data_IF_465563000346
#
_entry.id   IF_465563000346
#
_cell.length_a   1.000
_cell.length_b   1.000
_cell.length_c   1.000
_cell.angle_alpha   90.00
_cell.angle_beta   90.00
_cell.angle_gamma   90.00
#
_symmetry.space_group_name_H-M   'P 1'
#
loop_
_entity.id
_entity.type
_entity.pdbx_description
1 polymer ?
#
# COMPACT_ATOMS: atom_id res chain seq x y z
N UNK A 1 41.89 28.27 4.77
CA UNK A 1 41.68 27.04 5.05
C UNK A 1 40.17 27.08 6.09
N UNK A 2 40.15 27.40 6.97
CA UNK A 2 39.34 27.58 8.01
C UNK A 2 37.68 28.25 7.72
N UNK A 3 37.59 28.78 6.64
CA UNK A 3 36.84 29.28 5.62
C UNK A 3 35.57 28.37 5.16
N UNK A 4 36.44 27.29 4.44
CA UNK A 4 36.27 26.95 3.64
C UNK A 4 35.03 26.07 3.89
N UNK A 5 35.93 25.03 5.42
CA UNK A 5 35.34 24.31 6.84
C UNK A 5 33.84 24.78 7.04
N UNK A 6 34.33 26.47 7.44
CA UNK A 6 32.74 27.09 7.63
C UNK A 6 31.67 26.78 6.64
N UNK A 7 31.98 27.51 5.43
CA UNK A 7 30.86 27.40 4.49
C UNK A 7 30.77 25.71 3.95
N UNK A 8 31.30 25.33 3.89
CA UNK A 8 30.40 23.74 3.30
C UNK A 8 29.66 23.14 4.54
N UNK A 9 29.95 23.67 6.46
CA UNK A 9 28.97 23.18 7.38
C UNK A 9 27.88 24.43 7.01
N UNK A 10 28.26 24.90 6.96
CA UNK A 10 26.79 25.80 6.37
C UNK A 10 25.93 25.44 5.11
N UNK A 11 26.81 25.29 4.20
CA UNK A 11 26.09 24.48 3.25
C UNK A 11 24.83 23.04 3.50
N UNK A 12 25.64 22.36 4.68
CA UNK A 12 24.86 21.15 5.09
C UNK A 12 23.63 21.48 5.69
N UNK A 13 24.38 22.57 6.79
CA UNK A 13 22.98 22.90 7.73
C UNK A 13 22.07 23.55 7.50
N UNK A 14 21.67 24.41 5.92
CA UNK A 14 20.78 24.79 4.77
C UNK A 14 19.43 23.50 4.70
N UNK A 15 20.84 22.69 3.64
CA UNK A 15 20.51 21.11 3.66
C UNK A 15 19.52 20.57 4.47
N UNK A 16 20.40 19.88 5.40
CA UNK A 16 19.18 19.56 6.88
C UNK A 16 18.06 20.91 7.08
N UNK A 17 17.86 21.91 7.20
CA UNK A 17 16.91 22.54 7.33
C UNK A 17 15.75 22.58 6.45
N UNK A 18 16.25 22.38 4.93
CA UNK A 18 14.72 22.01 4.48
C UNK A 18 14.33 20.93 3.91
N UNK A 19 15.12 20.00 4.27
CA UNK A 19 14.90 18.46 4.13
C UNK A 19 13.61 17.93 5.59
N UNK A 20 13.90 18.68 6.62
CA UNK A 20 13.28 18.69 7.83
C UNK A 20 11.69 19.58 7.40
N UNK A 21 11.58 20.78 7.36
CA UNK A 21 10.81 21.75 6.58
C UNK A 21 9.65 20.62 5.51
N UNK A 22 10.70 20.22 4.55
CA UNK A 22 10.17 19.08 3.58
C UNK A 22 9.45 17.73 4.00
N UNK A 23 10.08 17.54 5.11
CA UNK A 23 9.54 16.13 6.05
C UNK A 23 8.14 17.16 6.72
N UNK A 24 8.51 17.94 7.16
CA UNK A 24 6.96 18.35 7.93
C UNK A 24 5.81 18.91 6.84
N UNK A 25 6.00 19.28 5.88
CA UNK A 25 5.19 19.74 5.04
C UNK A 25 4.41 18.14 4.12
N UNK A 26 5.36 17.14 4.52
CA UNK A 26 4.81 16.10 3.38
C UNK A 26 3.22 15.82 3.95
N UNK A 27 2.22 15.44 2.85
CA UNK A 27 1.13 14.86 3.70
C UNK A 27 1.11 13.50 4.89
N UNK A 28 0.21 13.57 5.58
CA UNK A 28 0.62 12.97 6.43
C UNK A 28 0.16 11.39 6.19
N UNK A 29 -0.56 11.00 4.93
CA UNK A 29 -0.67 9.73 4.26
C UNK A 29 0.31 9.38 3.82
N UNK A 30 1.66 10.23 3.22
CA UNK A 30 2.70 9.88 2.52
C UNK A 30 3.64 9.19 3.86
N UNK A 31 3.71 10.31 4.41
CA UNK A 31 4.55 9.68 5.60
C UNK A 31 4.19 8.11 6.45
N UNK A 32 2.61 8.10 6.49
CA UNK A 32 2.45 6.66 7.30
C UNK A 32 2.54 5.68 6.17
N UNK A 33 2.40 5.93 4.52
CA UNK A 33 2.68 5.08 3.95
C UNK A 33 4.10 4.39 3.45
N UNK A 34 5.08 5.62 3.49
CA UNK A 34 6.79 5.63 3.31
C UNK A 34 7.74 4.91 4.45
N UNK A 35 7.70 5.35 5.18
CA UNK A 35 8.11 5.59 6.63
C UNK A 35 8.24 3.77 7.32
N UNK A 36 7.19 2.92 7.16
CA UNK A 36 7.52 1.75 7.27
C UNK A 36 7.89 0.96 6.25
N UNK A 37 7.84 1.18 4.82
CA UNK A 37 8.75 0.54 3.88
C UNK A 37 10.26 1.41 4.00
N UNK A 38 10.20 2.07 4.18
CA UNK A 38 11.93 3.19 4.59
C UNK A 38 12.62 1.97 6.13
N UNK A 39 11.60 1.46 6.67
CA UNK A 39 12.55 1.08 8.34
C UNK A 39 12.56 -0.64 7.58
N UNK A 40 11.77 -1.46 6.99
CA UNK A 40 12.00 -2.55 6.22
C UNK A 40 13.08 -2.88 5.42
N UNK A 41 13.59 -1.44 4.58
CA UNK A 41 14.88 -1.66 3.82
C UNK A 41 15.96 -1.57 4.57
N UNK A 42 15.46 -0.70 5.26
CA UNK A 42 17.07 -0.82 6.34
C UNK A 42 17.51 -1.86 7.63
N UNK A 43 16.29 -2.39 7.73
CA UNK A 43 16.20 -3.89 8.17
C UNK A 43 16.96 -4.72 7.34
N UNK A 44 16.32 -4.77 6.11
CA UNK A 44 17.07 -6.48 5.48
C UNK A 44 18.15 -5.78 4.89
N UNK A 45 18.95 -4.31 4.64
CA UNK A 45 20.29 -4.04 4.55
C UNK A 45 21.02 -4.52 5.58
N UNK A 46 20.55 -4.42 7.17
CA UNK A 46 20.96 -4.98 8.56
C UNK A 46 21.03 -6.17 8.26
N UNK A 47 20.28 -7.15 7.94
CA UNK A 47 20.16 -8.65 7.91
C UNK A 47 20.98 -9.04 7.08
N UNK A 48 20.88 -8.14 5.66
CA UNK A 48 21.69 -8.66 4.44
C UNK A 48 23.37 -8.51 4.77
N UNK A 49 23.66 -7.99 6.23
CA UNK A 49 25.07 -7.81 6.46
C UNK A 49 25.92 -6.88 5.61
N UNK A 50 25.26 -5.97 5.15
CA UNK A 50 26.12 -5.17 4.30
C UNK A 50 27.28 -4.20 4.86
N UNK A 51 28.18 -4.08 4.65
CA UNK A 51 29.28 -3.31 5.49
C UNK A 51 28.89 -2.04 5.73
N UNK A 52 29.88 -1.50 6.94
CA UNK A 52 29.35 -0.05 7.64
C UNK A 52 29.60 0.82 6.07
N UNK A 53 29.46 2.03 6.66
CA UNK A 53 30.23 3.44 5.94
C UNK A 53 31.48 3.22 6.05
N UNK A 54 32.19 2.97 5.24
CA UNK A 54 34.16 3.33 5.57
C UNK A 54 34.14 4.88 5.84
N UNK A 55 35.42 5.36 6.83
CA UNK A 55 35.82 6.14 6.61
C UNK A 55 36.81 6.88 5.51
N UNK A 56 36.00 8.26 5.26
CA UNK A 56 36.45 8.89 3.97
C UNK A 56 35.36 8.66 2.62
N UNK A 57 34.20 8.47 2.91
CA UNK A 57 32.98 8.23 2.20
C UNK A 57 32.23 9.51 1.66
N UNK A 58 32.20 9.86 0.83
CA UNK A 58 31.83 8.97 -0.90
C UNK A 58 32.64 8.72 -1.41
N UNK A 59 33.11 7.14 -1.64
CA UNK A 59 33.38 7.04 -3.20
C UNK A 59 32.76 6.96 -4.04
N UNK A 60 33.86 6.77 -5.31
CA UNK A 60 33.68 6.41 -6.92
C UNK A 60 32.44 5.52 -6.88
N UNK A 61 31.32 5.66 -7.51
CA UNK A 61 30.50 4.62 -7.02
C UNK A 61 30.63 3.56 -8.73
N UNK A 62 31.11 2.39 -8.51
CA UNK A 62 31.48 1.12 -9.00
C UNK A 62 29.94 0.19 -9.65
N UNK A 63 29.10 0.56 -10.55
CA UNK A 63 28.38 -0.39 -11.10
C UNK A 63 28.75 -2.32 -10.99
N UNK A 64 27.39 -2.59 -10.54
CA UNK A 64 27.53 -4.25 -9.88
C UNK A 64 28.29 -4.49 -8.53
N UNK A 65 28.83 -3.51 -7.71
CA UNK A 65 28.56 -3.51 -6.68
C UNK A 65 27.79 -3.03 -5.49
N UNK A 66 27.43 -3.64 -4.18
CA UNK A 66 26.07 -2.99 -3.74
C UNK A 66 27.09 -1.97 -2.40
N UNK A 67 26.21 -0.83 -2.50
CA UNK A 67 26.99 0.03 -1.64
C UNK A 67 27.09 -0.47 -0.24
N UNK A 68 27.54 0.18 0.70
CA UNK A 68 27.06 -0.18 1.86
C UNK A 68 26.21 0.43 2.51
N UNK A 69 25.70 -0.23 4.14
CA UNK A 69 24.81 0.08 4.61
C UNK A 69 23.46 0.20 4.21
N UNK A 70 22.77 1.03 4.58
CA UNK A 70 20.93 1.21 4.23
C UNK A 70 21.25 2.31 2.56
N UNK A 71 22.34 2.68 2.21
CA UNK A 71 22.81 3.54 1.42
C UNK A 71 22.11 2.52 -0.33
N UNK A 72 21.12 3.37 -0.85
CA UNK A 72 19.87 2.82 -1.98
C UNK A 72 21.01 2.62 -3.33
N UNK A 73 20.78 1.62 -3.78
CA UNK A 73 21.41 1.17 -5.16
C UNK A 73 20.45 0.37 -6.11
N UNK A 74 20.81 0.48 -7.36
CA UNK A 74 19.50 -0.58 -8.26
C UNK A 74 19.61 -1.65 -7.86
N UNK A 75 20.66 -2.35 -7.87
CA UNK A 75 20.98 -3.80 -7.48
C UNK A 75 20.28 -4.60 -6.03
N UNK A 76 20.36 -3.32 -5.23
CA UNK A 76 19.90 -3.69 -3.62
C UNK A 76 18.55 -3.15 -3.93
N UNK A 77 17.95 -2.83 -4.53
CA UNK A 77 16.48 -2.21 -5.24
C UNK A 77 15.92 -3.44 -5.65
N UNK A 78 16.44 -4.44 -6.38
CA UNK A 78 15.97 -5.25 -7.07
C UNK A 78 15.87 -6.54 -6.34
N UNK A 79 17.38 -6.69 -5.63
CA UNK A 79 16.95 -8.08 -4.96
C UNK A 79 15.76 -8.04 -3.46
N UNK A 80 15.95 -6.73 -3.02
CA UNK A 80 15.25 -6.82 -1.74
C UNK A 80 13.76 -6.92 -2.25
N UNK A 81 13.06 -6.33 -3.34
CA UNK A 81 12.23 -6.42 -3.85
C UNK A 81 11.55 -7.87 -4.56
N UNK A 82 12.50 -8.78 -5.03
CA UNK A 82 12.95 -10.00 -5.00
C UNK A 82 13.00 -11.05 -3.99
N UNK A 83 13.16 -10.70 -2.86
CA UNK A 83 13.36 -11.37 -2.18
C UNK A 83 12.36 -11.73 -0.82
N UNK A 84 11.73 -9.98 -0.34
CA UNK A 84 11.03 -9.75 0.39
C UNK A 84 9.59 -8.91 0.28
N UNK A 85 9.81 -8.96 -1.22
CA UNK A 85 8.36 -8.10 -1.21
C UNK A 85 7.29 -8.82 -2.24
N UNK A 86 8.39 -9.13 -3.47
CA UNK A 86 7.33 -9.58 -4.62
C UNK A 86 7.04 -11.38 -4.05
N UNK A 87 7.36 -11.65 -3.77
CA UNK A 87 7.53 -13.09 -3.15
C UNK A 87 6.49 -13.33 -1.97
N UNK A 88 6.46 -11.91 -1.05
CA UNK A 88 5.58 -12.14 0.00
C UNK A 88 3.89 -12.42 -0.34
N UNK A 89 3.28 -12.82 0.84
CA UNK A 89 1.90 -12.81 0.56
C UNK A 89 0.92 -11.45 1.35
N UNK A 90 0.17 -10.52 0.86
CA UNK A 90 -0.22 -9.21 1.35
C UNK A 90 -0.72 -9.99 2.88
N UNK A 91 -0.31 -9.25 3.78
CA UNK A 91 -0.16 -9.09 5.43
C UNK A 91 -2.06 -8.83 5.84
N UNK A 92 -2.52 -8.25 4.75
CA UNK A 92 -4.05 -7.62 5.53
C UNK A 92 -4.77 -7.64 4.52
N UNK A 93 -5.97 -7.91 4.21
CA UNK A 93 -7.41 -7.89 3.59
C UNK A 93 -8.28 -8.81 3.41
N UNK A 94 -9.20 -8.50 2.58
CA UNK A 94 -10.18 -9.24 2.29
C UNK A 94 -9.90 -10.62 2.09
N UNK A 95 -9.36 -10.64 0.57
CA UNK A 95 -8.46 -11.65 0.02
C UNK A 95 -7.86 -12.89 1.12
N UNK A 96 -7.08 -12.25 1.80
CA UNK A 96 -5.84 -13.13 2.78
C UNK A 96 -7.09 -13.41 4.17
N UNK A 97 -8.11 -12.55 4.40
CA UNK A 97 -9.05 -12.90 5.57
C UNK A 97 -9.71 -14.52 4.86
N UNK A 98 -10.50 -14.07 3.53
CA UNK A 98 -10.81 -15.28 3.27
C UNK A 98 -10.21 -16.57 3.55
N UNK A 99 -8.89 -16.62 2.39
CA UNK A 99 -8.16 -17.47 2.72
C UNK A 99 -7.40 -18.73 4.08
N UNK A 100 -7.30 -17.39 4.30
CA UNK A 100 -7.28 -18.22 6.37
C UNK A 100 -8.96 -19.04 6.66
N UNK A 101 -9.72 -18.25 6.64
CA UNK A 101 -10.93 -18.73 6.77
C UNK A 101 -11.33 -20.04 6.50
N UNK A 102 -11.28 -20.05 4.62
CA UNK A 102 -11.47 -21.05 4.12
C UNK A 102 -10.45 -22.34 4.37
N UNK A 103 -9.00 -22.25 5.22
CA UNK A 103 -8.09 -23.21 5.72
C UNK A 103 -8.60 -23.24 7.08
N UNK A 104 -8.94 -22.78 7.73
CA UNK A 104 -9.87 -22.95 9.46
C UNK A 104 -10.94 -24.22 8.88
N UNK A 105 -11.72 -24.04 7.93
CA UNK A 105 -12.43 -24.43 7.46
C UNK A 105 -12.49 -25.76 7.16
N UNK A 106 -11.21 -26.39 6.62
CA UNK A 106 -10.99 -27.26 6.02
C UNK A 106 -10.07 -28.20 6.62
N UNK A 107 -9.34 -27.47 7.80
CA UNK A 107 -8.23 -28.20 8.99
C UNK A 107 -9.65 -28.35 9.40
N UNK A 108 -10.88 -27.56 9.77
CA UNK A 108 -12.09 -28.35 10.56
C UNK A 108 -12.99 -29.90 10.28
N UNK A 109 -13.04 -29.64 8.88
CA UNK A 109 -13.35 -30.64 8.08
C UNK A 109 -12.41 -32.09 8.10
N UNK A 110 -10.92 -31.68 7.71
CA UNK A 110 -10.40 -32.77 7.82
C UNK A 110 -9.97 -33.47 9.26
N UNK A 111 -10.32 -32.58 10.51
CA UNK A 111 -10.23 -32.78 11.79
C UNK A 111 -11.35 -34.01 12.22
N UNK A 112 -12.66 -33.90 11.81
CA UNK A 112 -13.89 -34.01 11.36
C UNK A 112 -13.98 -35.48 11.25
N UNK A 113 -13.19 -35.59 10.14
CA UNK A 113 -12.73 -37.21 8.97
C UNK A 113 -11.85 -37.80 10.19
N UNK A 114 -11.00 -37.36 10.40
CA UNK A 114 -9.71 -37.87 11.24
C UNK A 114 -10.68 -38.24 12.20
N UNK A 115 -11.28 -37.80 13.62
CA UNK A 115 -12.30 -38.49 14.23
C UNK A 115 -13.38 -39.28 13.95
N UNK A 116 -13.75 -39.16 12.79
CA UNK A 116 -14.79 -40.65 12.50
C UNK A 116 -14.19 -42.05 11.72
N UNK A 117 -12.70 -41.59 11.18
CA UNK A 117 -12.07 -42.43 11.21
C UNK A 117 -12.13 -43.13 12.54
N UNK A 118 -11.02 -42.85 13.28
CA UNK A 118 -10.87 -43.26 14.42
C UNK A 118 -12.25 -43.79 15.80
N UNK A 119 -13.50 -43.23 15.14
CA UNK A 119 -14.84 -43.79 16.02
C UNK A 119 -15.01 -45.25 15.05
N UNK A 120 -14.24 -45.77 13.92
CA UNK A 120 -14.75 -46.73 12.99
C UNK A 120 -13.64 -47.84 13.49
N UNK A 121 -12.79 -47.90 14.28
CA UNK A 121 -11.21 -48.77 14.21
C UNK A 121 -11.38 -49.01 15.69
N UNK A 122 -11.82 -48.78 16.74
CA UNK A 122 -12.00 -49.29 18.06
C UNK A 122 -13.26 -49.85 18.65
N UNK A 123 -12.52 -51.04 18.49
CA UNK A 123 -13.17 -51.92 19.38
C UNK A 123 -12.37 -52.53 20.62
N UNK A 124 -13.08 -51.99 21.93
CA UNK A 124 -12.20 -52.28 22.89
C UNK A 124 -10.44 -52.65 23.51
N UNK A 125 -10.74 -51.16 24.05
CA UNK A 125 -9.98 -50.99 25.50
C UNK A 125 -9.78 -50.22 26.23
N UNK A 126 -9.87 -49.92 27.39
CA UNK A 126 -9.75 -48.97 28.50
C UNK A 126 -8.14 -48.41 28.47
N UNK A 127 -8.03 -47.38 29.54
CA UNK A 127 -6.70 -46.49 29.82
C UNK A 127 -5.77 -46.42 28.89
N UNK A 128 -5.93 -45.12 27.86
CA UNK A 128 -4.87 -43.84 28.64
C UNK A 128 -5.53 -42.04 28.03
N UNK A 129 -4.98 -41.40 29.01
CA UNK A 129 -5.46 -40.00 28.71
C UNK A 129 -3.87 -39.47 28.16
N UNK A 130 -4.04 -39.13 27.29
CA UNK A 130 -3.25 -38.31 26.50
C UNK A 130 -3.81 -36.65 26.48
N UNK A 131 -2.34 -36.00 27.27
CA UNK A 131 -2.16 -34.78 27.65
C UNK A 131 -2.56 -33.86 26.14
N UNK A 132 -3.29 -32.83 26.39
CA UNK A 132 -3.25 -31.90 25.43
C UNK A 132 -2.42 -31.14 25.50
N UNK A 133 -1.38 -31.55 24.64
CA UNK A 133 -0.27 -30.52 24.46
C UNK A 133 -0.66 -29.95 23.04
N UNK A 134 -1.34 -28.96 22.57
CA UNK A 134 -1.31 -28.01 21.56
C UNK A 134 -0.54 -27.27 21.69
N UNK A 135 0.49 -27.36 21.90
CA UNK A 135 1.85 -26.63 21.28
C UNK A 135 1.40 -26.12 20.10
N UNK A 136 0.91 -24.60 19.87
CA UNK A 136 0.50 -23.63 18.62
C UNK A 136 1.75 -23.32 18.18
N UNK A 137 2.71 -24.74 17.57
CA UNK A 137 3.39 -24.12 16.32
C UNK A 137 3.17 -23.31 15.72
N UNK A 138 2.88 -22.21 15.33
CA UNK A 138 3.00 -20.78 14.43
C UNK A 138 3.68 -21.35 13.39
N UNK A 139 3.80 -22.09 12.99
CA UNK A 139 4.40 -22.77 10.81
C UNK A 139 3.88 -21.46 10.28
N UNK A 140 4.98 -20.49 10.02
CA UNK A 140 4.97 -19.62 9.26
C UNK A 140 3.80 -19.61 7.61
N UNK A 141 2.53 -18.77 8.20
CA UNK A 141 1.59 -19.07 7.05
C UNK A 141 1.97 -18.60 5.48
N UNK A 142 2.94 -19.39 4.70
CA UNK A 142 2.30 -19.35 3.49
C UNK A 142 1.48 -19.39 2.13
N UNK A 143 1.06 -18.47 2.71
CA UNK A 143 0.02 -18.04 1.62
C UNK A 143 0.23 -17.75 -0.08
N UNK A 144 -0.28 -18.72 -0.69
CA UNK A 144 -0.09 -18.10 -2.11
C UNK A 144 -0.11 -17.06 -3.18
N UNK A 145 -1.12 -16.18 -1.83
CA UNK A 145 -1.22 -14.94 -2.83
C UNK A 145 0.30 -14.15 -2.85
N UNK A 146 0.44 -13.12 -3.99
CA UNK A 146 1.17 -12.29 -4.52
C UNK A 146 0.78 -10.72 -3.76
N UNK A 147 1.60 -9.59 -4.03
CA UNK A 147 1.15 -8.63 -3.00
C UNK A 147 1.19 -7.85 -4.90
N UNK A 148 0.00 -6.86 -4.70
CA UNK A 148 -0.20 -6.28 -5.75
C UNK A 148 0.60 -5.25 -6.28
N UNK A 149 0.37 -4.90 -7.65
CA UNK A 149 1.45 -3.97 -8.27
C UNK A 149 1.36 -2.85 -7.45
N UNK A 150 0.10 -2.05 -6.86
CA UNK A 150 0.26 -0.63 -6.61
C UNK A 150 1.17 -0.83 -5.32
N UNK A 151 0.87 -1.63 -4.54
CA UNK A 151 2.02 -2.08 -3.14
C UNK A 151 3.45 -1.95 -3.48
N UNK A 152 3.56 -2.60 -4.47
CA UNK A 152 4.97 -3.03 -5.06
C UNK A 152 5.61 -1.78 -5.44
N UNK A 153 4.75 -1.01 -6.31
CA UNK A 153 5.04 0.49 -6.68
C UNK A 153 4.86 1.58 -5.34
N UNK A 154 4.73 1.34 -4.71
CA UNK A 154 4.27 1.98 -3.45
C UNK A 154 6.09 1.92 -2.50
N UNK A 155 6.64 0.50 -2.70
CA UNK A 155 7.76 0.13 -2.03
C UNK A 155 9.45 1.18 -3.03
N UNK A 156 8.89 0.72 -4.29
CA UNK A 156 9.68 1.33 -5.22
C UNK A 156 9.60 3.19 -4.97
N UNK A 157 8.57 3.63 -5.09
CA UNK A 157 8.75 4.91 -4.50
C UNK A 157 8.85 5.78 -3.43
N UNK A 158 8.71 4.69 -2.38
CA UNK A 158 9.10 5.16 -1.13
C UNK A 158 11.09 4.57 -0.62
N UNK A 159 11.45 3.75 -1.48
CA UNK A 159 13.15 3.54 -1.38
C UNK A 159 13.68 4.88 -2.37
N UNK A 160 12.79 4.81 -3.46
CA UNK A 160 13.38 6.51 -4.15
C UNK A 160 13.60 7.97 -3.56
N UNK A 161 12.03 8.03 -2.82
CA UNK A 161 12.39 8.83 -2.09
C UNK A 161 13.24 8.93 -0.94
N UNK A 162 13.59 7.56 -0.06
CA UNK A 162 14.95 7.60 0.52
C UNK A 162 16.16 8.04 0.20
N UNK A 163 16.26 7.38 -1.25
CA UNK A 163 17.42 7.78 -2.11
C UNK A 163 17.45 9.41 -2.28
N UNK A 164 16.54 9.87 -2.74
CA UNK A 164 16.73 11.51 -2.76
C UNK A 164 17.28 12.12 -1.70
N UNK A 165 16.34 11.69 -0.83
CA UNK A 165 17.40 12.13 0.90
C UNK A 165 18.94 11.94 0.90
N UNK A 166 19.39 10.67 0.51
CA UNK A 166 20.71 10.30 1.00
C UNK A 166 21.37 11.32 -0.14
N UNK A 167 20.85 11.22 -1.27
CA UNK A 167 21.88 12.09 -2.24
C UNK A 167 21.95 13.63 -1.99
N UNK A 168 20.71 13.76 -1.63
CA UNK A 168 21.01 15.29 -1.22
C UNK A 168 21.69 15.59 0.15
N UNK A 169 22.00 14.86 1.23
CA UNK A 169 22.68 14.87 1.87
C UNK A 169 24.33 14.56 1.35
N UNK A 170 24.37 14.58 0.36
CA UNK A 170 26.21 13.89 -0.56
C UNK A 170 26.60 12.68 -0.01
N UNK A 171 25.51 11.79 0.54
CA UNK A 171 25.96 10.24 0.85
C UNK A 171 25.83 9.56 -0.53
N UNK A 172 24.92 9.36 -1.07
CA UNK A 172 24.91 7.97 -1.96
C UNK A 172 25.09 8.76 -3.30
N UNK A 173 26.49 7.89 -3.40
CA UNK A 173 27.12 8.15 -5.30
C UNK A 173 26.67 7.24 -6.39
N UNK A 174 25.60 6.63 -6.11
CA UNK A 174 24.88 6.02 -7.73
C UNK A 174 24.16 6.94 -8.11
N UNK A 175 23.58 6.45 -9.16
CA UNK A 175 22.17 7.24 -10.30
C UNK A 175 21.62 6.71 -9.07
N UNK A 176 20.03 7.53 -9.68
CA UNK A 176 18.78 7.07 -9.32
C UNK A 176 18.19 5.73 -9.62
N UNK A 177 18.00 4.80 -8.68
CA UNK A 177 17.85 3.50 -9.06
C UNK A 177 16.04 3.71 -10.15
N UNK A 178 16.57 4.08 -11.56
CA UNK A 178 15.21 3.84 -12.47
C UNK A 178 15.53 3.17 -13.66
N UNK A 179 16.82 2.50 -13.59
CA UNK A 179 16.95 1.51 -14.81
C UNK A 179 15.86 0.59 -15.68
N UNK A 180 16.68 -0.14 -16.75
CA UNK A 180 15.84 -1.27 -17.19
C UNK A 180 15.33 -2.95 -16.49
N UNK A 181 16.19 -2.87 -15.50
CA UNK A 181 15.76 -4.09 -14.86
C UNK A 181 14.39 -3.75 -13.66
N UNK A 182 14.74 -2.39 -13.48
CA UNK A 182 13.41 -2.46 -12.32
C UNK A 182 12.53 -2.20 -13.15
N UNK A 183 12.32 -1.58 -14.33
CA UNK A 183 11.26 -1.18 -15.13
C UNK A 183 10.74 -2.63 -15.82
N UNK A 184 11.47 -3.53 -16.03
CA UNK A 184 11.18 -4.92 -16.61
C UNK A 184 10.74 -5.80 -15.18
N UNK A 185 10.69 -5.56 -14.30
CA UNK A 185 9.97 -6.39 -12.92
C UNK A 185 8.93 -5.56 -12.88
N UNK A 186 8.63 -4.11 -12.76
CA UNK A 186 7.36 -3.60 -12.75
C UNK A 186 6.31 -4.13 -14.01
N UNK A 187 6.51 -4.22 -15.04
CA UNK A 187 5.89 -4.63 -16.38
C UNK A 187 5.48 -6.02 -16.33
N UNK A 188 6.33 -6.79 -15.49
CA UNK A 188 5.96 -7.71 -15.55
C UNK A 188 4.79 -8.60 -14.48
N UNK A 189 5.32 -7.89 -13.31
CA UNK A 189 4.36 -7.97 -12.21
C UNK A 189 2.73 -7.45 -12.76
N UNK A 190 3.06 -6.21 -13.27
CA UNK A 190 1.78 -5.71 -14.00
C UNK A 190 0.91 -6.89 -14.97
N UNK A 191 1.65 -7.24 -16.33
CA UNK A 191 1.05 -8.21 -17.01
C UNK A 191 0.29 -9.43 -16.51
N UNK A 192 1.36 -10.34 -15.67
CA UNK A 192 0.96 -11.11 -14.63
C UNK A 192 -0.56 -10.54 -14.15
N UNK A 193 -0.51 -9.53 -13.47
CA UNK A 193 -1.68 -9.49 -12.57
C UNK A 193 -2.56 -8.88 -13.84
N UNK A 194 -2.81 -8.36 -14.91
CA UNK A 194 -3.70 -8.61 -16.01
C UNK A 194 -4.15 -9.41 -16.64
N UNK A 195 -3.60 -10.60 -16.57
CA UNK A 195 -3.34 -11.35 -17.10
C UNK A 195 -4.38 -12.63 -16.19
N UNK A 196 -4.27 -12.93 -14.79
CA UNK A 196 -4.96 -13.00 -14.20
C UNK A 196 -6.59 -12.63 -13.98
N UNK A 197 -6.40 -11.29 -13.91
CA UNK A 197 -7.80 -10.51 -14.00
C UNK A 197 -8.30 -10.85 -14.89
N UNK A 198 -7.68 -10.70 -15.93
CA UNK A 198 -8.66 -11.45 -17.72
C UNK A 198 -9.66 -13.09 -17.48
N UNK A 199 -8.28 -13.58 -16.91
CA UNK A 199 -8.58 -15.04 -16.75
C UNK A 199 -9.92 -15.18 -15.45
N UNK A 200 -9.62 -14.56 -14.69
CA UNK A 200 -10.93 -14.55 -13.72
C UNK A 200 -11.88 -13.75 -13.79
N UNK A 201 -12.59 -12.96 -15.15
CA UNK A 201 -13.40 -12.62 -15.67
C UNK A 201 -14.26 -11.58 -14.86
N UNK A 202 -12.53 -10.87 -14.09
CA UNK A 202 -13.29 -9.61 -13.07
C UNK A 202 -13.96 -8.49 -13.66
N UNK A 203 -14.90 -8.32 -13.50
CA UNK A 203 -15.35 -6.94 -14.16
C UNK A 203 -14.77 -5.53 -13.34
N UNK A 204 -14.43 -4.98 -14.70
CA UNK A 204 -13.76 -3.86 -14.23
C UNK A 204 -14.53 -2.67 -14.52
N UNK A 205 -15.57 -2.67 -14.16
CA UNK A 205 -16.71 -1.68 -13.65
C UNK A 205 -17.11 -1.35 -12.31
N UNK A 206 -16.79 -2.84 -11.89
CA UNK A 206 -17.31 -3.16 -10.64
C UNK A 206 -16.52 -2.04 -9.58
N UNK A 207 -17.49 -1.43 -8.43
CA UNK A 207 -16.71 -0.24 -7.64
C UNK A 207 -15.61 0.70 -8.81
N UNK A 208 -16.34 1.33 -9.93
CA UNK A 208 -16.22 2.46 -9.82
C UNK A 208 -16.86 3.52 -9.92
N UNK A 209 -16.46 4.82 -10.54
CA UNK A 209 -17.64 5.58 -11.28
C UNK A 209 -18.99 5.63 -11.53
N UNK A 210 -18.73 4.24 -12.60
CA UNK A 210 -19.84 3.65 -13.58
C UNK A 210 -20.85 2.74 -12.41
N UNK A 211 -20.42 2.59 -11.61
CA UNK A 211 -21.02 1.28 -10.39
C UNK A 211 -21.66 2.96 -9.46
N UNK A 212 -22.80 3.82 -10.14
CA UNK A 212 -23.48 4.92 -9.48
C UNK A 212 -24.53 4.02 -9.18
N UNK A 213 -24.94 4.97 -7.82
CA UNK A 213 -26.50 4.77 -6.83
C UNK A 213 -27.18 4.53 -8.24
N UNK A 214 -27.90 3.30 -7.54
CA UNK A 214 -29.30 3.11 -8.37
C UNK A 214 -30.11 4.08 -7.84
N UNK A 215 -31.05 4.49 -8.68
CA UNK A 215 -32.34 5.44 -8.57
C UNK A 215 -32.50 5.86 -6.75
N UNK A 216 -33.20 4.05 -6.95
CA UNK A 216 -33.85 3.80 -5.55
C UNK A 216 -32.83 4.33 -3.91
N UNK A 217 -31.39 3.34 -4.51
CA UNK A 217 -30.73 3.60 -3.70
C UNK A 217 -30.38 5.41 -3.33
N UNK A 218 -30.49 6.43 -4.44
CA UNK A 218 -30.53 7.85 -3.67
C UNK A 218 -31.30 8.58 -3.10
N UNK A 219 -32.76 7.65 -3.24
CA UNK A 219 -33.68 7.68 -2.50
C UNK A 219 -33.71 7.76 -1.30
N UNK A 220 -32.79 6.34 -1.02
CA UNK A 220 -32.49 6.01 0.50
C UNK A 220 -31.39 7.22 1.73
N UNK A 221 -30.27 7.33 0.36
CA UNK A 221 -29.53 8.43 1.31
C UNK A 221 -29.95 9.94 1.23
N UNK A 222 -31.00 10.18 0.10
CA UNK A 222 -31.83 11.86 0.53
C UNK A 222 -32.95 11.54 1.79
N UNK A 223 -33.41 10.58 1.87
CA UNK A 223 -33.91 10.12 3.31
C UNK A 223 -33.69 10.35 4.31
N UNK A 224 -32.43 9.50 4.70
CA UNK A 224 -31.47 9.70 5.68
C UNK A 224 -31.12 10.70 5.96
N UNK A 225 -30.71 11.84 4.82
CA UNK A 225 -30.06 13.03 5.12
C UNK A 225 -31.35 14.47 5.55
N UNK A 226 -32.23 13.92 5.02
CA UNK A 226 -33.59 14.88 5.71
C UNK A 226 -34.17 14.55 6.73
N UNK A 227 -33.95 13.27 7.52
CA UNK A 227 -34.21 12.96 8.74
C UNK A 227 -33.40 13.07 9.32
N UNK A 228 -31.84 13.45 9.41
CA UNK A 228 -31.17 13.53 10.65
C UNK A 228 -31.51 14.88 11.07
N UNK A 229 -32.14 15.04 12.31
CA UNK A 229 -32.65 16.50 13.23
C UNK A 229 -31.42 17.00 14.31
N UNK A 230 -30.10 15.98 14.13
CA UNK A 230 -28.93 17.25 15.27
C UNK A 230 -28.15 18.25 14.29
N UNK A 231 -28.32 17.67 13.23
CA UNK A 231 -26.98 18.37 12.41
C UNK A 231 -27.26 18.53 11.18
N UNK A 232 -28.44 18.60 10.70
CA UNK A 232 -29.25 18.76 9.13
C UNK A 232 -28.24 19.61 8.29
N UNK A 233 -27.69 21.00 8.72
CA UNK A 233 -26.97 21.93 7.96
C UNK A 233 -25.59 20.68 7.13
N UNK A 234 -24.73 20.67 8.63
CA UNK A 234 -23.85 18.88 7.92
C UNK A 234 -24.33 17.84 6.51
N UNK A 235 -25.19 17.53 6.80
CA UNK A 235 -26.08 16.71 6.68
C UNK A 235 -26.42 16.64 4.85
N UNK A 236 -27.38 17.89 4.84
CA UNK A 236 -27.48 18.45 3.55
C UNK A 236 -26.17 19.04 2.74
N UNK A 237 -25.48 20.24 3.50
CA UNK A 237 -23.97 19.79 2.35
C UNK A 237 -23.34 18.90 2.31
N UNK A 238 -23.24 17.64 2.92
CA UNK A 238 -23.18 16.05 2.60
C UNK A 238 -23.95 15.84 1.04
N UNK A 239 -25.08 15.91 1.15
CA UNK A 239 -25.76 15.65 -0.07
C UNK A 239 -25.53 16.25 -0.68
N UNK A 240 -25.37 17.41 -0.78
CA UNK A 240 -25.21 18.69 -2.13
C UNK A 240 -23.91 17.83 -3.05
N UNK A 241 -22.48 17.52 -1.66
CA UNK A 241 -21.59 17.21 -2.42
C UNK A 241 -21.87 15.66 -3.22
N UNK A 242 -23.02 14.83 -2.43
CA UNK A 242 -23.14 13.44 -3.13
C UNK A 242 -23.60 13.88 -4.87
N UNK A 243 -24.33 14.50 -4.32
CA UNK A 243 -25.57 14.49 -5.91
C UNK A 243 -24.75 15.61 -6.87
N UNK A 244 -23.86 16.11 -6.31
CA UNK A 244 -22.80 16.87 -7.54
C UNK A 244 -21.90 15.42 -7.80
N UNK A 245 -21.65 14.45 -7.05
CA UNK A 245 -20.43 13.83 -7.39
C UNK A 245 -21.21 12.78 -8.19
N UNK A 246 -22.31 12.49 -8.27
CA UNK A 246 -23.21 11.47 -8.75
C UNK A 246 -24.02 12.00 -9.87
N UNK A 247 -24.60 13.14 -10.03
CA UNK A 247 -25.40 13.39 -11.64
C UNK A 247 -24.13 14.50 -12.20
N UNK A 248 -23.45 15.18 -11.36
CA UNK A 248 -22.42 15.76 -12.68
C UNK A 248 -20.90 14.95 -12.67
N UNK A 249 -20.83 13.71 -12.30
CA UNK A 249 -19.76 12.89 -12.27
C UNK A 249 -18.25 13.79 -11.94
N UNK A 250 -18.54 14.50 -10.88
CA UNK A 250 -17.70 15.61 -10.50
C UNK A 250 -16.75 14.84 -9.51
N UNK A 251 -15.21 14.86 -9.67
CA UNK A 251 -14.20 14.82 -8.54
C UNK A 251 -14.03 15.46 -7.67
N UNK A 252 -13.75 15.04 -6.56
CA UNK A 252 -13.73 15.52 -5.24
C UNK A 252 -12.91 17.22 -5.14
N UNK A 253 -11.69 16.94 -6.27
CA UNK A 253 -10.64 18.00 -6.56
C UNK A 253 -11.28 19.10 -7.66
N UNK A 254 -12.89 18.57 -8.44
CA UNK A 254 -13.29 19.66 -8.68
C UNK A 254 -14.50 20.68 -7.64
N UNK A 255 -15.00 19.64 -7.11
CA UNK A 255 -16.31 19.90 -5.97
C UNK A 255 -16.13 20.63 -4.88
N UNK A 256 -14.47 20.74 -4.33
CA UNK A 256 -14.40 21.37 -3.31
C UNK A 256 -13.76 22.72 -3.05
N UNK A 257 -13.18 23.38 -4.67
CA UNK A 257 -12.71 24.48 -5.27
C UNK A 257 -13.93 25.10 -5.69
N UNK A 258 -15.61 24.31 -5.90
CA UNK A 258 -16.38 25.22 -6.08
C UNK A 258 -16.47 26.24 -5.56
N UNK A 259 -17.36 27.52 -5.94
CA UNK A 259 -17.74 28.60 -5.43
C UNK A 259 -18.91 29.29 -6.19
N UNK A 260 -19.68 29.95 -5.29
CA UNK A 260 -21.16 30.26 -5.45
C UNK A 260 -21.02 31.11 -6.44
N UNK A 261 -20.18 32.10 -6.60
CA UNK A 261 -19.94 32.90 -8.21
C UNK A 261 -19.49 31.75 -9.82
N UNK A 262 -19.30 30.79 -9.49
CA UNK A 262 -19.19 29.26 -10.57
C UNK A 262 -20.54 28.86 -10.98
N UNK A 263 -21.50 29.60 -9.94
CA UNK A 263 -23.15 28.55 -10.48
C UNK A 263 -23.64 29.38 -11.28
N UNK A 264 -24.38 29.40 -12.17
CA UNK A 264 -25.42 30.55 -12.94
C UNK A 264 -26.22 29.70 -12.98
N UNK A 265 -27.87 30.58 -13.37
CA UNK A 265 -29.01 29.77 -13.57
C UNK A 265 -29.09 30.07 -14.95
N UNK A 266 -29.35 28.44 -15.41
CA UNK A 266 -29.94 28.50 -17.02
C UNK A 266 -31.46 28.25 -17.24
N UNK A 267 -32.31 29.16 -17.48
CA UNK A 267 -33.18 29.31 -18.23
C UNK A 267 -33.55 27.54 -19.07
N UNK A 268 -34.15 26.88 -18.73
CA UNK A 268 -34.48 26.00 -19.38
C UNK A 268 -36.32 25.94 -19.65
N UNK A 269 -36.79 26.65 -21.15
CA UNK A 269 -37.66 26.52 -21.23
C UNK A 269 -38.58 25.12 -21.60
N UNK A 270 -39.87 24.88 -21.26
CA UNK A 270 -40.39 23.90 -21.36
C UNK A 270 -39.69 22.59 -21.18
N UNK A 271 -39.02 22.88 -19.49
CA UNK A 271 -38.44 21.50 -18.75
C UNK A 271 -39.17 21.80 -17.49
N UNK A 272 -40.02 21.02 -16.90
CA UNK A 272 -40.90 20.95 -15.90
C UNK A 272 -42.22 20.23 -15.69
N UNK A 273 -43.19 20.04 -15.09
CA UNK A 273 -44.51 19.04 -14.87
C UNK A 273 -45.67 19.86 -15.56
N UNK A 274 -46.05 19.52 -16.78
CA UNK A 274 -47.24 20.40 -17.31
C UNK A 274 -48.32 20.58 -16.57
#
# INVERSE_FOLDING_TARGET
>A
MNSDLSYTARLREVVERCLLESHQQTPENTRRAYTPKQKEWKLWCQRKGFASIPEGWPELYVPGRPLPDDLVDEGKLLLFMADEVVSRAPRTGSRVAQERRKRREAGAAGGVAKRKKKLQDHGQDEDEVPAADSGDEEGSFESSLKLQYNTVRSYVSAIQKLYDIQRTRGMNPAPRPQGVALKAMQKSILRTTWARKRSEYADRGENTIKDSYTPSQILVHTSAVWNEPKQIACALRTQVDFLLGNHMLLRSSNRRPLEFPDCFCLKLPKEGIK
#
